data_IF_082115268018
#
_entry.id   IF_082115268018
#
_cell.length_a   1.000
_cell.length_b   1.000
_cell.length_c   1.000
_cell.angle_alpha   90.00
_cell.angle_beta   90.00
_cell.angle_gamma   90.00
#
_symmetry.space_group_name_H-M   'P 1'
#
loop_
_entity.id
_entity.type
_entity.pdbx_description
1 polymer ?
#
# COMPACT_ATOMS: atom_id res chain seq x y z
N UNK A 1 15.54 24.85 -6.96
CA UNK A 1 14.26 24.52 -6.18
C UNK A 1 13.33 23.89 -6.84
N UNK A 2 12.22 23.08 -5.72
CA UNK A 2 11.65 21.60 -6.26
C UNK A 2 11.56 20.76 -5.33
N UNK A 3 11.61 21.42 -3.72
CA UNK A 3 10.67 20.52 -2.34
C UNK A 3 10.10 21.73 -1.70
N UNK A 4 9.16 20.86 -1.08
CA UNK A 4 7.97 21.48 -0.20
C UNK A 4 8.56 22.45 0.70
N UNK A 5 7.90 23.41 1.33
CA UNK A 5 8.44 24.38 2.42
C UNK A 5 9.14 23.91 3.62
N UNK A 6 9.26 22.44 3.35
CA UNK A 6 9.95 21.35 4.33
C UNK A 6 11.66 21.13 3.76
N UNK A 7 11.61 21.52 2.18
CA UNK A 7 12.82 20.75 1.57
C UNK A 7 12.73 19.57 1.23
N UNK A 8 11.59 18.50 1.31
CA UNK A 8 11.43 17.17 0.95
C UNK A 8 10.94 17.48 -0.48
N UNK A 9 11.69 16.39 -1.46
CA UNK A 9 11.47 16.17 -2.72
C UNK A 9 10.49 15.41 -2.99
N UNK A 10 9.24 15.03 -3.18
CA UNK A 10 8.42 14.10 -3.12
C UNK A 10 8.08 13.34 -4.84
N UNK A 11 8.05 12.25 -4.77
CA UNK A 11 7.91 11.58 -6.17
C UNK A 11 6.37 10.84 -5.67
N UNK A 12 5.54 10.61 -6.74
CA UNK A 12 4.13 10.02 -6.70
C UNK A 12 4.11 8.64 -7.27
N UNK A 13 3.84 7.58 -6.63
CA UNK A 13 3.87 6.37 -7.72
C UNK A 13 2.35 6.05 -7.84
N UNK A 14 2.02 5.79 -8.96
CA UNK A 14 0.65 5.56 -9.50
C UNK A 14 0.87 4.51 -9.55
N UNK A 15 -0.63 3.00 -8.94
CA UNK A 15 -0.84 2.34 -9.23
C UNK A 15 -1.03 1.52 -10.54
N UNK A 16 -0.72 0.33 -10.98
CA UNK A 16 -0.86 -0.24 -12.26
C UNK A 16 -2.02 -1.09 -11.94
N UNK A 17 -1.43 -2.16 -13.20
CA UNK A 17 -2.98 -3.61 -12.88
C UNK A 17 -2.64 -4.09 -11.83
N UNK A 18 -3.73 -4.32 -11.04
CA UNK A 18 -3.61 -5.22 -10.26
C UNK A 18 -3.09 -6.92 -10.48
N UNK A 19 -2.46 -7.72 -9.67
CA UNK A 19 -1.75 -8.63 -9.95
C UNK A 19 -3.12 -9.71 -10.37
N UNK A 20 -3.23 -11.07 -10.46
CA UNK A 20 -4.17 -12.08 -10.72
C UNK A 20 -4.80 -12.14 -9.34
N UNK A 21 -3.47 -12.52 -8.72
CA UNK A 21 -3.84 -12.76 -7.04
C UNK A 21 -4.73 -12.65 -6.09
N UNK A 22 -4.47 -11.29 -6.44
CA UNK A 22 -5.27 -10.01 -5.88
C UNK A 22 -6.77 -10.14 -6.33
N UNK A 23 -7.23 -10.38 -7.44
CA UNK A 23 -8.61 -10.50 -7.28
C UNK A 23 -9.47 -11.11 -6.36
N UNK A 24 -9.36 -12.17 -5.71
CA UNK A 24 -9.85 -12.33 -4.20
C UNK A 24 -10.52 -11.44 -3.22
N UNK A 25 -8.99 -10.41 -2.97
CA UNK A 25 -9.18 -9.83 -2.23
C UNK A 25 -10.27 -8.00 -2.61
N UNK A 26 -9.88 -8.08 -3.96
CA UNK A 26 -10.54 -7.01 -4.65
C UNK A 26 -12.56 -7.85 -4.78
N UNK A 27 -12.71 -8.84 -4.99
CA UNK A 27 -14.15 -9.10 -5.02
C UNK A 27 -14.79 -9.07 -3.55
N UNK A 28 -13.77 -9.20 -2.40
CA UNK A 28 -14.17 -9.20 -0.80
C UNK A 28 -14.05 -7.42 -0.97
N UNK A 29 -13.65 -6.25 -1.71
CA UNK A 29 -13.86 -5.08 -1.41
C UNK A 29 -14.93 -4.71 -2.01
N UNK A 30 -15.58 -5.60 -3.01
CA UNK A 30 -16.64 -4.98 -4.18
C UNK A 30 -17.37 -5.22 -3.18
N UNK A 31 -17.72 -6.45 -2.68
CA UNK A 31 -18.95 -6.84 -1.99
C UNK A 31 -19.31 -6.07 -0.70
N UNK A 32 -17.97 -5.76 0.26
CA UNK A 32 -18.25 -4.96 1.37
C UNK A 32 -18.49 -3.26 0.99
N UNK A 33 -18.11 -2.81 -0.52
CA UNK A 33 -18.56 -1.95 -0.90
C UNK A 33 -20.27 -2.08 -1.28
N UNK A 34 -20.62 -2.92 -1.99
CA UNK A 34 -22.02 -3.00 -2.61
C UNK A 34 -23.14 -3.25 -1.17
N UNK A 35 -22.49 -4.13 -0.03
CA UNK A 35 -22.88 -4.23 1.40
C UNK A 35 -23.48 -2.64 2.29
N UNK A 36 -22.22 -1.99 2.30
CA UNK A 36 -22.18 -0.32 2.47
C UNK A 36 -23.08 0.77 1.43
N UNK A 37 -23.16 0.56 0.44
CA UNK A 37 -24.17 1.31 -0.55
C UNK A 37 -25.42 1.04 -0.41
N UNK A 38 -25.91 -0.58 -0.15
CA UNK A 38 -27.10 -0.75 0.67
C UNK A 38 -27.47 0.09 1.70
N UNK A 39 -26.55 0.01 2.60
CA UNK A 39 -27.07 0.39 4.39
C UNK A 39 -27.32 1.68 4.44
N UNK A 40 -25.93 2.48 3.23
CA UNK A 40 -26.13 4.13 3.12
C UNK A 40 -27.50 4.66 2.38
N UNK A 41 -27.98 3.48 1.66
CA UNK A 41 -29.54 4.21 1.14
C UNK A 41 -30.59 4.17 2.38
N UNK A 42 -30.44 2.73 3.14
CA UNK A 42 -31.71 3.00 4.24
C UNK A 42 -31.39 3.88 5.18
N UNK A 43 -29.85 4.25 5.51
CA UNK A 43 -29.33 5.36 6.16
C UNK A 43 -30.40 6.43 5.87
N UNK A 44 -30.25 6.94 4.47
CA UNK A 44 -30.72 7.92 4.29
C UNK A 44 -32.38 8.37 4.12
N UNK A 45 -32.97 6.93 3.90
CA UNK A 45 -34.26 6.84 3.96
C UNK A 45 -34.93 7.16 5.79
N UNK A 46 -33.71 6.73 6.26
CA UNK A 46 -34.50 6.68 7.81
C UNK A 46 -34.05 8.26 8.57
N UNK A 47 -33.23 9.05 7.71
CA UNK A 47 -32.91 10.45 7.94
C UNK A 47 -31.76 10.53 9.39
N UNK A 48 -31.44 8.95 9.44
CA UNK A 48 -29.86 9.19 10.26
C UNK A 48 -28.40 9.50 9.35
N UNK A 49 -28.07 10.90 9.50
CA UNK A 49 -27.10 11.38 8.80
C UNK A 49 -25.58 10.91 9.30
N UNK A 50 -25.86 10.22 10.96
CA UNK A 50 -24.37 10.24 10.97
C UNK A 50 -24.11 8.18 10.53
N UNK A 51 -24.87 7.48 10.38
CA UNK A 51 -25.10 6.57 9.71
C UNK A 51 -24.43 6.71 8.35
N UNK A 52 -25.56 7.56 7.74
CA UNK A 52 -25.19 7.98 6.26
C UNK A 52 -23.53 8.40 5.81
N UNK A 53 -22.87 9.55 6.62
CA UNK A 53 -21.94 9.74 6.96
C UNK A 53 -20.85 8.39 6.76
N UNK A 54 -21.00 7.97 7.82
CA UNK A 54 -20.23 6.92 7.73
C UNK A 54 -19.72 5.84 7.18
N UNK A 55 -21.28 5.41 6.01
CA UNK A 55 -21.44 4.24 5.31
C UNK A 55 -20.55 4.83 3.73
N UNK A 56 -21.17 6.33 3.85
CA UNK A 56 -20.74 7.16 2.52
C UNK A 56 -19.09 7.31 2.74
N UNK A 57 -18.39 7.41 4.03
CA UNK A 57 -16.88 7.17 3.41
C UNK A 57 -16.36 5.80 3.03
N UNK A 58 -17.35 4.85 3.58
CA UNK A 58 -16.80 3.02 2.95
C UNK A 58 -17.61 3.31 1.55
N UNK A 59 -17.72 4.38 0.91
CA UNK A 59 -18.46 3.69 -0.44
C UNK A 59 -17.40 4.35 -1.74
N UNK A 60 -16.35 5.38 -0.99
CA UNK A 60 -15.85 6.09 -2.10
C UNK A 60 -14.47 5.23 -2.81
N UNK A 61 -14.56 5.76 -3.91
CA UNK A 61 -13.75 5.15 -4.88
C UNK A 61 -12.91 5.96 -5.46
N UNK A 62 -11.80 5.39 -5.80
CA UNK A 62 -10.64 5.93 -6.81
C UNK A 62 -10.57 5.45 -7.67
N UNK A 63 -11.39 6.43 -8.89
CA UNK A 63 -11.68 6.18 -10.72
C UNK A 63 -10.69 6.75 -10.90
N UNK A 64 -9.83 6.46 -12.79
CA UNK A 64 -9.19 6.81 -13.56
C UNK A 64 -9.52 8.63 -13.86
N UNK A 65 -10.13 8.73 -13.61
CA UNK A 65 -10.55 10.17 -13.68
C UNK A 65 -9.77 10.62 -12.58
N UNK A 66 -9.73 10.64 -11.27
CA UNK A 66 -8.94 10.70 -10.46
C UNK A 66 -8.00 10.96 -10.76
N UNK A 67 -7.14 9.89 -10.96
CA UNK A 67 -5.76 9.68 -11.18
C UNK A 67 -5.15 10.28 -12.73
N UNK A 68 -5.84 10.52 -13.67
CA UNK A 68 -5.26 11.79 -14.41
C UNK A 68 -5.15 13.11 -14.02
N UNK A 69 -6.43 13.29 -13.03
CA UNK A 69 -6.41 14.57 -13.01
C UNK A 69 -5.30 14.61 -12.09
N UNK A 70 -5.31 14.30 -11.15
CA UNK A 70 -3.95 14.36 -9.92
C UNK A 70 -2.51 14.16 -10.51
N UNK A 71 -2.48 13.26 -11.89
CA UNK A 71 -1.07 13.78 -12.80
C UNK A 71 -1.10 15.03 -13.31
N UNK A 72 -2.16 15.31 -13.81
CA UNK A 72 -2.22 16.79 -14.65
C UNK A 72 -1.90 17.42 -13.34
N UNK A 73 -2.36 17.77 -12.21
CA UNK A 73 -1.83 18.52 -11.25
C UNK A 73 -0.21 18.52 -11.15
N UNK A 74 0.05 17.22 -10.58
CA UNK A 74 1.39 17.10 -10.34
C UNK A 74 2.41 17.88 -11.16
N UNK A 75 2.25 17.49 -12.79
CA UNK A 75 2.85 17.50 -14.28
C UNK A 75 2.88 19.62 -13.59
N UNK A 76 1.93 19.80 -13.73
CA UNK A 76 1.87 21.24 -13.85
C UNK A 76 2.46 21.86 -12.28
N UNK A 77 2.26 21.40 -11.47
CA UNK A 77 3.33 21.83 -10.11
C UNK A 77 4.81 21.55 -9.99
N UNK A 78 5.26 20.85 -11.16
CA UNK A 78 6.50 20.38 -11.92
C UNK A 78 7.34 19.22 -10.31
N UNK A 79 6.45 18.25 -10.39
CA UNK A 79 6.61 17.08 -9.30
C UNK A 79 6.44 15.68 -10.41
N UNK A 80 7.32 15.04 -10.00
CA UNK A 80 7.42 13.99 -11.03
C UNK A 80 6.23 12.83 -10.08
N UNK A 81 6.39 12.09 -11.17
CA UNK A 81 5.10 10.96 -10.86
C UNK A 81 5.45 9.56 -11.72
N UNK A 82 5.98 8.47 -11.15
CA UNK A 82 6.05 7.28 -12.26
C UNK A 82 4.67 6.27 -11.77
N UNK A 83 4.22 5.81 -12.76
CA UNK A 83 3.59 4.59 -13.39
C UNK A 83 3.77 3.35 -12.75
N UNK A 84 3.31 2.90 -12.36
CA UNK A 84 4.13 1.18 -11.97
C UNK A 84 3.11 0.69 -13.03
N UNK A 85 3.73 -0.59 -13.10
CA UNK A 85 3.37 -1.81 -13.78
C UNK A 85 2.33 -2.44 -13.16
N UNK A 86 2.91 -2.67 -11.45
CA UNK A 86 1.41 -3.12 -10.81
C UNK A 86 1.14 -2.58 -9.84
N UNK A 87 2.03 -2.85 -8.37
CA UNK A 87 1.86 -2.25 -7.24
C UNK A 87 2.84 -1.54 -6.78
N UNK A 88 1.78 0.05 -6.36
CA UNK A 88 2.84 1.02 -6.34
C UNK A 88 3.65 1.13 -5.35
N UNK A 89 3.69 0.29 -4.01
CA UNK A 89 4.62 -0.34 -2.78
C UNK A 89 5.76 -0.93 -3.41
N UNK A 90 5.12 -1.65 -3.89
CA UNK A 90 6.54 -2.47 -4.73
C UNK A 90 7.47 -1.67 -5.74
N UNK A 91 6.98 -0.59 -6.84
CA UNK A 91 7.82 0.10 -7.10
C UNK A 91 8.49 1.14 -6.35
N UNK A 92 8.10 1.39 -5.33
CA UNK A 92 8.69 2.41 -4.55
C UNK A 92 9.56 1.79 -3.44
N UNK A 93 9.54 0.59 -3.40
CA UNK A 93 10.24 -0.08 -3.00
C UNK A 93 11.36 -0.26 -3.47
N UNK A 94 11.58 -0.59 -4.41
CA UNK A 94 12.39 -0.82 -5.95
C UNK A 94 13.25 0.74 -6.21
N UNK A 95 12.60 1.70 -5.92
CA UNK A 95 13.44 2.71 -6.29
C UNK A 95 14.49 3.15 -4.88
N UNK A 96 13.50 2.82 -3.54
CA UNK A 96 14.74 2.81 -1.98
C UNK A 96 15.76 2.05 -2.15
N UNK A 97 15.62 0.59 -2.63
CA UNK A 97 16.55 -0.16 -2.56
C UNK A 97 17.57 0.32 -3.65
N UNK A 98 16.99 1.30 -4.61
CA UNK A 98 18.15 1.46 -5.78
C UNK A 98 18.73 2.82 -5.39
N UNK A 99 18.24 3.25 -4.48
CA UNK A 99 19.09 4.47 -3.75
C UNK A 99 18.63 6.04 -4.37
N UNK A 100 17.20 5.86 -5.17
CA UNK A 100 16.67 7.18 -5.87
C UNK A 100 16.18 7.95 -4.95
N UNK A 101 15.47 7.28 -3.98
CA UNK A 101 14.95 8.40 -2.60
C UNK A 101 15.22 7.38 -1.97
N UNK A 102 14.94 8.05 -0.59
CA UNK A 102 15.16 7.93 0.90
C UNK A 102 14.40 6.88 1.75
N UNK A 103 13.08 7.17 1.40
CA UNK A 103 12.27 6.16 1.78
C UNK A 103 10.41 6.40 0.74
N UNK A 104 9.56 5.65 2.01
CA UNK A 104 8.64 5.54 1.13
C UNK A 104 7.46 6.18 1.74
N UNK A 105 6.54 6.87 1.42
CA UNK A 105 5.45 7.54 2.04
C UNK A 105 4.00 7.15 1.78
N UNK A 106 3.70 5.95 2.98
CA UNK A 106 2.69 5.23 2.40
C UNK A 106 2.20 4.50 3.80
N UNK A 107 0.76 4.73 4.08
CA UNK A 107 -0.34 3.69 4.94
C UNK A 107 0.28 2.14 5.17
N UNK A 108 0.43 1.59 4.20
CA UNK A 108 0.63 0.50 3.87
C UNK A 108 1.47 -0.12 3.93
N UNK A 109 1.82 -1.21 4.88
CA UNK A 109 2.50 -2.11 5.90
C UNK A 109 3.10 -2.89 4.78
N UNK A 110 2.77 -3.20 3.70
CA UNK A 110 3.54 -4.48 2.95
C UNK A 110 4.32 -3.46 1.93
N UNK A 111 4.52 -2.53 1.76
CA UNK A 111 5.82 -1.73 1.08
C UNK A 111 7.06 -2.56 2.37
N UNK A 112 6.78 -3.11 3.44
CA UNK A 112 8.13 -3.40 4.12
C UNK A 112 8.39 -4.80 3.56
N UNK A 113 7.82 -5.33 3.27
CA UNK A 113 7.34 -6.89 2.54
C UNK A 113 7.92 -7.01 1.39
N UNK A 114 7.57 -6.14 0.70
CA UNK A 114 8.33 -5.84 -0.74
C UNK A 114 9.99 -5.15 -0.23
N UNK A 115 10.19 -5.22 0.45
CA UNK A 115 11.57 -4.75 0.56
C UNK A 115 12.21 -3.49 1.13
N UNK A 116 11.21 -2.31 1.36
CA UNK A 116 11.79 -0.98 1.80
C UNK A 116 12.25 -0.89 2.86
N UNK A 117 13.97 -0.35 2.60
CA UNK A 117 14.47 -0.06 3.45
C UNK A 117 14.04 0.83 4.91
N UNK A 118 12.83 1.85 4.35
CA UNK A 118 12.85 2.48 5.01
C UNK A 118 11.25 2.84 4.63
N UNK A 119 10.49 3.03 5.41
CA UNK A 119 8.97 2.97 5.81
C UNK A 119 8.85 4.44 6.11
N UNK A 120 7.95 5.83 5.98
CA UNK A 120 7.45 6.48 6.46
C UNK A 120 5.54 6.95 6.53
N UNK A 121 5.32 6.74 7.77
CA UNK A 121 3.58 6.73 8.20
C UNK A 121 3.33 7.99 8.49
N UNK A 122 1.86 8.60 8.50
CA UNK A 122 1.49 9.36 8.39
C UNK A 122 2.43 11.15 7.53
N UNK A 123 2.71 10.51 6.81
CA UNK A 123 3.20 11.81 5.91
C UNK A 123 2.60 12.70 5.18
N UNK A 124 1.17 12.21 4.70
CA UNK A 124 0.28 12.87 3.68
C UNK A 124 -1.24 13.37 5.25
N UNK A 125 -0.84 13.09 6.26
CA UNK A 125 -1.62 13.68 7.28
C UNK A 125 -1.66 14.79 7.13
N UNK A 126 -2.93 15.23 7.15
CA UNK A 126 -2.96 17.17 7.40
C UNK A 126 -2.31 17.53 8.81
N UNK A 127 -1.86 18.75 8.44
CA UNK A 127 -1.05 19.26 9.96
C UNK A 127 -2.00 19.59 10.96
N UNK A 128 -3.52 19.87 10.89
CA UNK A 128 -4.29 19.85 11.94
C UNK A 128 -4.83 18.81 12.68
N UNK A 129 -4.03 17.51 12.28
CA UNK A 129 -4.32 15.95 12.77
C UNK A 129 -2.78 16.21 13.83
N UNK A 130 -1.55 16.65 13.71
CA UNK A 130 -0.88 16.93 14.59
C UNK A 130 0.12 15.36 15.19
N UNK A 131 -0.40 15.01 14.26
CA UNK A 131 0.57 13.42 14.15
C UNK A 131 2.14 13.22 14.04
N UNK A 132 2.73 12.57 15.29
CA UNK A 132 3.64 12.56 14.67
C UNK A 132 4.38 11.72 13.07
N UNK A 133 5.41 12.24 12.70
CA UNK A 133 5.72 11.39 11.45
C UNK A 133 6.43 10.13 12.16
N UNK A 134 6.44 8.71 11.81
CA UNK A 134 7.05 7.55 12.01
C UNK A 134 7.78 6.60 11.05
N UNK A 135 9.16 6.28 11.66
CA UNK A 135 9.88 5.73 10.30
C UNK A 135 9.84 4.49 10.86
N UNK A 136 9.65 3.67 9.59
CA UNK A 136 9.97 2.31 9.82
C UNK A 136 11.20 1.54 9.58
N UNK A 137 12.41 1.13 9.93
CA UNK A 137 13.63 0.46 9.34
C UNK A 137 13.61 -1.10 8.99
N UNK A 138 13.26 -1.50 7.82
CA UNK A 138 13.62 -2.49 7.41
C UNK A 138 14.16 -3.38 8.30
N UNK A 139 15.83 -2.99 7.94
CA UNK A 139 16.71 -3.41 9.38
C UNK A 139 16.44 -3.41 10.65
N UNK A 140 15.93 -2.34 11.44
CA UNK A 140 15.44 -2.35 12.68
C UNK A 140 14.39 -3.35 13.08
N UNK A 141 13.76 -3.63 12.53
CA UNK A 141 12.63 -4.52 12.01
C UNK A 141 12.89 -5.81 12.43
N UNK A 142 13.73 -6.68 11.41
CA UNK A 142 14.44 -7.75 11.22
C UNK A 142 15.01 -8.29 12.37
N UNK A 143 15.79 -6.98 12.98
CA UNK A 143 17.02 -7.20 13.96
C UNK A 143 16.01 -7.44 15.17
N UNK A 144 15.23 -6.43 15.38
CA UNK A 144 14.46 -7.10 16.44
C UNK A 144 13.16 -7.82 16.86
N UNK A 145 12.93 -8.58 15.14
CA UNK A 145 12.28 -9.72 15.34
C UNK A 145 13.37 -10.78 15.59
N UNK A 146 14.61 -10.85 15.35
CA UNK A 146 15.74 -11.89 15.39
C UNK A 146 15.30 -12.74 14.20
N UNK A 147 14.59 -12.62 12.84
CA UNK A 147 14.72 -13.09 11.88
C UNK A 147 15.24 -12.25 10.13
N UNK A 148 15.49 -12.87 9.53
CA UNK A 148 16.10 -12.31 8.39
C UNK A 148 14.80 -12.53 6.87
N UNK A 149 14.91 -11.52 6.21
CA UNK A 149 13.80 -11.05 5.16
C UNK A 149 12.79 -11.75 4.57
N UNK A 150 13.49 -13.20 3.85
CA UNK A 150 13.38 -14.42 3.92
C UNK A 150 11.97 -15.21 4.63
N UNK A 151 12.50 -15.09 5.90
CA UNK A 151 11.72 -15.38 7.19
C UNK A 151 10.67 -14.42 6.95
N UNK A 152 10.77 -12.82 7.45
CA UNK A 152 10.08 -11.82 7.12
C UNK A 152 8.74 -11.97 6.14
N UNK A 153 8.71 -12.38 5.05
CA UNK A 153 8.00 -12.36 3.82
C UNK A 153 7.22 -12.76 4.20
N UNK A 154 7.72 -14.39 4.77
CA UNK A 154 6.75 -16.02 5.12
C UNK A 154 6.04 -15.45 6.24
N UNK A 155 6.50 -14.48 7.48
CA UNK A 155 6.01 -14.21 8.18
C UNK A 155 4.46 -13.37 8.35
N UNK A 156 4.88 -12.29 7.61
CA UNK A 156 3.75 -11.43 6.67
C UNK A 156 3.20 -12.20 5.84
N UNK A 157 3.04 -13.34 5.29
CA UNK A 157 2.01 -14.25 4.48
C UNK A 157 1.17 -15.20 5.68
N UNK A 158 1.83 -15.21 6.70
CA UNK A 158 0.77 -16.11 8.09
C UNK A 158 0.17 -15.39 8.76
N UNK A 159 0.60 -13.86 8.56
CA UNK A 159 -0.28 -12.59 9.24
C UNK A 159 -1.68 -12.31 8.55
N UNK A 160 -1.84 -12.55 7.04
CA UNK A 160 -2.96 -12.37 5.83
C UNK A 160 -2.10 -11.22 5.35
N UNK A 161 -2.38 -11.49 3.91
CA UNK A 161 -1.55 -10.42 3.18
C UNK A 161 -2.80 -10.52 1.97
N UNK A 162 -2.61 -9.39 0.75
CA UNK A 162 -3.81 -9.49 -0.52
C UNK A 162 -3.29 -10.73 -1.13
N UNK A 163 -2.45 -10.92 -1.40
CA UNK A 163 -2.12 -12.38 -2.39
C UNK A 163 -2.57 -13.43 -2.44
N UNK A 164 -2.83 -13.98 -0.91
CA UNK A 164 -3.28 -15.72 -0.77
C UNK A 164 -3.97 -15.48 0.91
N UNK A 165 -4.78 -16.44 1.00
CA UNK A 165 -5.31 -17.04 2.22
C UNK A 165 -4.74 -16.92 3.11
N UNK A 166 -5.27 -16.97 4.39
CA UNK A 166 -3.81 -17.57 5.63
C UNK A 166 -4.30 -18.48 6.58
N UNK A 167 -3.41 -19.61 7.49
CA UNK A 167 -3.80 -20.25 8.31
C UNK A 167 -5.20 -20.08 9.26
N UNK A 168 -6.17 -20.46 9.01
CA UNK A 168 -7.15 -19.73 10.33
C UNK A 168 -6.62 -20.63 11.57
N UNK A 169 -6.58 -19.32 12.36
CA UNK A 169 -6.71 -19.97 14.31
C UNK A 169 -4.79 -19.80 14.18
N UNK A 170 -3.85 -18.85 13.44
CA UNK A 170 -2.76 -18.72 13.66
C UNK A 170 -2.53 -17.04 13.67
N UNK A 171 -2.30 -16.69 14.55
CA UNK A 171 -2.47 -15.03 14.98
C UNK A 171 -0.94 -14.58 15.23
N UNK A 172 -0.65 -13.41 15.16
CA UNK A 172 0.68 -12.71 15.31
C UNK A 172 1.53 -13.30 16.13
N UNK A 173 1.21 -13.80 17.19
CA UNK A 173 1.88 -14.25 18.06
C UNK A 173 2.46 -14.84 17.79
N UNK A 174 1.58 -16.06 17.76
CA UNK A 174 1.86 -17.62 17.05
C UNK A 174 2.61 -17.89 15.97
N UNK A 175 1.98 -17.20 14.90
CA UNK A 175 2.99 -17.06 13.45
C UNK A 175 4.50 -16.48 13.19
N UNK A 176 5.10 -15.61 14.74
CA UNK A 176 6.14 -15.25 15.10
C UNK A 176 7.17 -16.87 15.74
N UNK A 177 5.96 -17.12 16.69
CA UNK A 177 6.97 -18.25 17.13
C UNK A 177 7.10 -19.38 16.30
N UNK A 178 6.09 -19.98 15.41
CA UNK A 178 6.35 -21.06 14.35
C UNK A 178 7.29 -20.76 13.13
N UNK A 179 7.52 -19.00 12.66
CA UNK A 179 8.74 -18.98 12.14
C UNK A 179 9.95 -18.84 12.84
N UNK A 180 10.11 -18.00 14.00
CA UNK A 180 11.65 -18.51 14.58
C UNK A 180 11.87 -19.92 14.88
N UNK A 181 10.61 -20.81 15.25
CA UNK A 181 11.17 -22.19 15.22
C UNK A 181 10.94 -22.76 13.87
N UNK A 182 10.30 -22.93 12.93
CA UNK A 182 10.65 -23.82 11.71
C UNK A 182 11.34 -22.75 10.60
N UNK A 183 11.23 -21.54 11.05
CA UNK A 183 12.33 -21.07 9.60
C UNK A 183 11.26 -20.66 8.46
N UNK A 184 10.11 -21.23 8.06
CA UNK A 184 9.67 -21.22 6.52
C UNK A 184 8.23 -22.06 7.04
N UNK A 185 7.52 -21.35 5.77
CA UNK A 185 5.73 -22.24 5.94
C UNK A 185 5.59 -23.55 5.62
N UNK A 186 7.04 -24.65 4.41
CA UNK A 186 6.65 -25.43 4.07
C UNK A 186 6.66 -26.53 5.75
N UNK A 187 8.20 -25.76 6.72
CA UNK A 187 8.49 -26.78 7.81
C UNK A 187 7.22 -26.40 8.48
N UNK A 188 6.68 -25.55 8.84
CA UNK A 188 5.59 -25.08 9.76
C UNK A 188 4.49 -26.11 9.11
N UNK A 189 4.19 -26.29 7.72
CA UNK A 189 3.03 -26.85 7.44
C UNK A 189 3.38 -28.92 7.48
N UNK A 190 4.54 -29.14 7.66
CA UNK A 190 4.62 -30.36 8.27
C UNK A 190 4.70 -31.03 9.74
N UNK A 191 4.81 -29.38 10.48
CA UNK A 191 5.20 -29.47 11.78
C UNK A 191 3.85 -29.10 12.43
N UNK A 192 2.76 -28.41 11.98
CA UNK A 192 1.52 -28.04 13.03
C UNK A 192 0.21 -29.16 12.50
N UNK A 193 -0.42 -29.42 13.83
CA UNK A 193 -1.75 -29.94 14.04
C UNK A 193 -2.83 -29.47 12.96
N UNK A 194 -2.89 -30.10 11.67
CA UNK A 194 -3.85 -29.27 10.70
C UNK A 194 -5.08 -29.62 10.99
N UNK A 195 -5.25 -30.66 11.85
CA UNK A 195 -7.29 -30.74 12.72
C UNK A 195 -7.18 -29.65 13.79
N UNK A 196 -5.96 -29.00 14.15
CA UNK A 196 -6.62 -27.60 14.69
C UNK A 196 -6.54 -26.56 14.26
N UNK A 197 -5.43 -26.55 13.29
CA UNK A 197 -5.23 -25.17 12.25
C UNK A 197 -6.46 -25.77 10.55
N UNK A 198 -7.39 -24.44 10.15
CA UNK A 198 -7.55 -24.58 9.22
C UNK A 198 -6.58 -24.55 7.90
N UNK A 199 -5.92 -25.37 7.68
CA UNK A 199 -5.14 -24.70 6.35
C UNK A 199 -5.83 -24.54 4.77
N UNK A 200 -5.58 -23.89 4.33
CA UNK A 200 -6.71 -23.61 2.94
C UNK A 200 -6.17 -24.78 1.93
N UNK A 201 -6.53 -25.83 1.26
CA UNK A 201 -6.37 -26.86 0.70
C UNK A 201 -5.54 -26.47 -0.46
N UNK A 202 -6.17 -25.54 -1.52
CA UNK A 202 -4.84 -24.77 -2.57
C UNK A 202 -4.23 -23.56 -1.88
N UNK A 203 -3.59 -23.64 -0.87
CA UNK A 203 -2.94 -22.67 -0.79
C UNK A 203 -1.67 -22.31 -0.94
N UNK A 204 -1.69 -20.96 -2.03
CA UNK A 204 -0.90 -20.29 -2.99
C UNK A 204 0.14 -19.50 -2.15
N UNK A 205 0.43 -19.56 -1.25
CA UNK A 205 1.57 -18.61 -0.55
C UNK A 205 2.52 -18.77 -1.49
N UNK A 206 3.13 -19.91 -1.90
CA UNK A 206 4.39 -19.66 -3.00
C UNK A 206 4.66 -18.85 -4.08
N UNK A 207 3.17 -18.68 -4.58
CA UNK A 207 3.26 -17.66 -5.60
C UNK A 207 2.89 -16.00 -4.70
N UNK A 208 2.69 -15.98 -3.83
CA UNK A 208 2.39 -15.08 -3.08
C UNK A 208 3.84 -14.34 -2.60
N UNK A 209 4.62 -15.48 -2.32
CA UNK A 209 6.23 -15.27 -1.54
C UNK A 209 6.95 -14.95 -3.11
N UNK A 210 6.72 -15.32 -4.11
CA UNK A 210 7.73 -15.08 -5.20
C UNK A 210 7.10 -13.74 -5.80
N UNK A 211 5.74 -12.95 -5.46
CA UNK A 211 5.21 -12.09 -5.98
C UNK A 211 6.29 -11.45 -4.68
N UNK A 212 6.21 -10.76 -3.71
CA UNK A 212 6.79 -10.20 -2.50
C UNK A 212 8.80 -9.86 -3.02
N UNK A 213 9.46 -11.34 -3.63
CA UNK A 213 10.51 -11.31 -3.97
C UNK A 213 10.98 -10.19 -5.13
N UNK A 214 10.03 -10.86 -5.93
CA UNK A 214 10.22 -10.65 -7.28
C UNK A 214 9.37 -9.27 -8.09
N UNK A 215 8.46 -8.70 -7.67
CA UNK A 215 7.37 -7.90 -7.89
C UNK A 215 7.92 -7.62 -9.80
N UNK A 216 6.52 -7.38 -9.89
CA UNK A 216 6.88 -6.82 -11.69
C UNK A 216 6.61 -5.16 -11.27
N UNK A 217 7.92 -4.53 -11.52
CA UNK A 217 8.04 -3.25 -11.17
C UNK A 217 9.12 -2.90 -12.42
N UNK A 218 9.10 -1.53 -12.69
CA UNK A 218 10.43 -0.72 -13.74
C UNK A 218 11.58 -0.49 -12.97
N UNK A 219 12.73 -0.78 -13.79
CA UNK A 219 13.68 -0.56 -13.54
C UNK A 219 14.10 0.67 -13.52
N UNK A 220 14.48 1.18 -11.90
CA UNK A 220 14.60 2.54 -11.40
C UNK A 220 15.84 3.24 -12.32
N UNK A 221 16.72 2.67 -13.41
CA UNK A 221 17.51 3.31 -14.24
C UNK A 221 17.06 4.09 -15.34
N UNK A 222 15.97 3.27 -15.10
CA UNK A 222 14.61 3.76 -16.72
C UNK A 222 14.16 4.66 -15.98
N UNK A 223 13.85 5.24 -15.01
CA UNK A 223 13.22 6.56 -14.18
C UNK A 223 14.62 7.14 -14.05
N UNK A 224 13.83 8.59 -14.81
CA UNK A 224 14.78 9.95 -14.49
C UNK A 224 13.63 10.59 -13.22
N UNK A 225 14.08 11.53 -11.97
CA UNK A 225 13.40 11.55 -11.50
C UNK A 225 14.03 13.51 -11.88
N UNK A 226 12.86 14.66 -12.34
CA UNK A 226 13.44 15.58 -12.42
C UNK A 226 12.30 16.53 -11.63
N UNK A 227 12.46 17.24 -10.89
CA UNK A 227 11.58 18.02 -10.15
C UNK A 227 11.89 20.37 -10.84
N UNK A 228 10.75 20.58 -11.75
CA UNK A 228 11.04 21.87 -12.24
C UNK A 228 10.07 22.56 -11.69
N UNK A 229 10.44 24.02 -12.04
CA UNK A 229 9.52 24.91 -11.66
C UNK A 229 8.42 24.82 -11.82
N UNK A 230 7.19 24.83 -10.83
CA UNK A 230 5.50 25.02 -11.55
C UNK A 230 5.16 26.01 -12.46
N UNK A 231 4.51 25.65 -12.97
CA UNK A 231 3.89 26.23 -14.32
C UNK A 231 2.29 27.11 -13.74
N UNK A 232 2.97 28.04 -13.51
CA UNK A 232 1.78 29.03 -12.79
C UNK A 232 0.65 29.47 -13.31
N UNK A 233 0.82 29.66 -14.67
CA UNK A 233 -0.69 30.08 -15.91
C UNK A 233 -1.12 29.24 -15.41
N UNK A 234 -0.70 27.83 -16.54
CA UNK A 234 -1.25 26.44 -16.41
C UNK A 234 -2.08 26.19 -15.15
N UNK A 235 -1.35 26.52 -13.59
CA UNK A 235 -1.85 26.11 -13.03
C UNK A 235 -3.10 26.67 -11.80
N UNK A 236 -3.06 27.60 -12.05
CA UNK A 236 -4.18 28.50 -11.98
C UNK A 236 -5.31 28.70 -12.84
N UNK A 237 -4.80 28.46 -14.52
CA UNK A 237 -6.42 28.18 -15.22
C UNK A 237 -6.70 27.18 -14.97
N UNK A 238 -5.96 25.49 -14.67
CA UNK A 238 -6.88 24.40 -14.26
C UNK A 238 -6.82 24.61 -12.83
N UNK A 239 -7.25 25.27 -11.75
CA UNK A 239 -7.63 25.02 -10.71
C UNK A 239 -8.36 26.33 -10.41
N UNK A 240 -8.75 27.29 -10.71
CA UNK A 240 -9.49 28.41 -10.61
C UNK A 240 -10.48 28.40 -11.81
N UNK A 241 -9.99 27.95 -13.00
CA UNK A 241 -11.12 28.44 -14.00
C UNK A 241 -11.67 26.95 -14.59
N UNK A 242 -11.02 25.78 -14.16
CA UNK A 242 -11.91 24.87 -14.74
C UNK A 242 -11.84 24.10 -13.65
N UNK A 243 -11.72 23.91 -12.24
CA UNK A 243 -11.46 23.59 -11.01
C UNK A 243 -12.55 24.18 -9.89
N UNK A 244 -12.99 25.38 -10.19
CA UNK A 244 -13.43 26.44 -9.45
C UNK A 244 -13.09 26.91 -7.83
N UNK A 245 -11.33 26.33 -7.54
CA UNK A 245 -11.15 26.88 -6.74
C UNK A 245 -10.59 28.58 -6.44
N UNK A 246 -10.55 28.85 -5.21
CA UNK A 246 -10.54 30.60 -4.95
C UNK A 246 -9.13 30.82 -4.68
#
# INVERSE_FOLDING_TARGET
RGGDEKGMKPVYVCEGKPPQMKSKELEKRLERRTEAEAEMSKAAEAGDEEAFDKFARRTVKVTREHNEECKRLLKLMGIPYVDAPTEAEAQCATLVKQGKVYGIGTEDMDALTFGADVLVRHLTFSEARKMPIREYSLAKVLQGLGINFEEFIDLCILLGCDYCDSIKGIGQKRALDLIKQYRNIETILKNIDKKKYGVPDEWAYEKARELFKEPEVLCGDAIDLKWTEPDEENLVAYMVNEKGFA
#
